data_IF_456701096639
#
_entry.id   IF_456701096639
#
_cell.length_a   1.000
_cell.length_b   1.000
_cell.length_c   1.000
_cell.angle_alpha   90.00
_cell.angle_beta   90.00
_cell.angle_gamma   90.00
#
_symmetry.space_group_name_H-M   'P 1'
#
loop_
_entity.id
_entity.type
_entity.pdbx_description
1 polymer ?
#
# COMPACT_ATOMS: atom_id res chain seq x y z
N UNK A 1 -7.44 16.26 -11.36
CA UNK A 1 -8.52 16.34 -11.63
C UNK A 1 -9.32 17.30 -10.85
N UNK A 2 -10.67 18.13 -10.89
CA UNK A 2 -10.76 19.07 -10.15
C UNK A 2 -11.44 18.25 -8.57
N UNK A 3 -10.93 19.05 -7.91
CA UNK A 3 -11.07 18.75 -6.46
C UNK A 3 -13.16 18.71 -5.71
N UNK A 4 -13.15 17.55 -5.30
CA UNK A 4 -14.99 18.16 -4.83
C UNK A 4 -14.67 18.68 -3.81
N UNK A 5 -15.17 20.00 -4.26
CA UNK A 5 -15.63 21.00 -2.04
C UNK A 5 -16.85 20.66 -2.02
N UNK A 6 -17.55 20.54 -0.86
CA UNK A 6 -18.37 20.47 -0.46
C UNK A 6 -18.80 21.19 0.81
N UNK A 7 -19.71 22.36 0.93
CA UNK A 7 -19.77 22.99 2.64
C UNK A 7 -21.27 22.57 2.67
N UNK A 8 -21.32 22.01 4.25
CA UNK A 8 -22.59 21.59 4.96
C UNK A 8 -22.50 22.87 6.41
N UNK A 9 -23.79 23.36 6.48
CA UNK A 9 -24.18 23.38 7.73
C UNK A 9 -25.16 22.85 8.86
N UNK A 10 -25.24 22.36 9.68
CA UNK A 10 -25.43 21.23 10.14
C UNK A 10 -25.01 19.97 10.44
N UNK A 11 -24.97 19.05 11.35
CA UNK A 11 -23.83 18.33 10.55
C UNK A 11 -24.31 16.88 9.36
N UNK A 12 -23.03 17.91 8.58
CA UNK A 12 -23.10 17.68 7.14
C UNK A 12 -22.39 16.19 7.07
N UNK A 13 -23.09 15.49 6.78
CA UNK A 13 -22.42 13.91 6.01
C UNK A 13 -21.78 14.35 4.78
N UNK A 14 -20.05 14.10 4.82
CA UNK A 14 -19.69 14.91 3.47
C UNK A 14 -19.43 13.16 2.83
N UNK A 15 -20.06 12.97 2.20
CA UNK A 15 -19.70 11.12 1.81
C UNK A 15 -19.20 11.78 0.36
N UNK A 16 -17.95 11.17 0.04
CA UNK A 16 -17.47 11.06 -1.84
C UNK A 16 -17.10 9.34 -1.15
N UNK A 17 -16.80 8.50 -2.51
CA UNK A 17 -16.64 7.40 -2.81
C UNK A 17 -15.35 7.30 -3.79
N UNK A 18 -14.72 6.88 -3.69
CA UNK A 18 -13.13 6.34 -4.62
C UNK A 18 -13.42 4.65 -4.87
N UNK A 19 -12.52 4.08 -5.51
CA UNK A 19 -12.45 3.35 -6.57
C UNK A 19 -10.78 2.88 -6.71
N UNK A 20 -10.24 2.74 -5.55
CA UNK A 20 -8.80 2.58 -5.61
C UNK A 20 -8.08 1.65 -6.71
N UNK A 21 -7.40 2.20 -7.74
CA UNK A 21 -6.54 0.82 -8.29
C UNK A 21 -5.66 -0.32 -7.42
N UNK A 22 -5.48 0.20 -6.44
CA UNK A 22 -4.86 -1.51 -5.57
C UNK A 22 -5.52 -1.17 -4.23
N UNK A 23 -4.93 -2.20 -3.05
CA UNK A 23 -5.32 -2.86 -2.02
C UNK A 23 -4.72 -1.99 -0.94
N UNK A 24 -3.83 -1.18 -1.04
CA UNK A 24 -2.89 -0.28 -1.04
C UNK A 24 -2.21 1.05 -0.94
N UNK A 25 -2.68 2.03 -0.47
CA UNK A 25 -2.71 3.49 -1.07
C UNK A 25 -2.52 4.53 0.15
N UNK A 26 -2.08 5.85 0.06
CA UNK A 26 -2.04 6.82 0.60
C UNK A 26 -3.24 8.19 0.19
N UNK A 27 -4.28 8.27 1.11
CA UNK A 27 -5.39 8.63 0.88
C UNK A 27 -4.62 10.20 1.62
N UNK A 28 -4.29 11.41 1.12
CA UNK A 28 -3.99 13.01 1.67
C UNK A 28 -4.97 13.65 1.28
N UNK A 29 -5.21 14.69 2.60
CA UNK A 29 -6.92 15.50 2.29
C UNK A 29 -5.84 16.77 3.02
N UNK A 30 -6.67 18.11 2.56
CA UNK A 30 -6.21 19.14 3.73
C UNK A 30 -7.73 19.31 4.42
N UNK A 31 -7.66 19.59 5.55
CA UNK A 31 -8.31 19.70 6.34
C UNK A 31 -8.66 20.95 7.27
N UNK A 32 -9.52 21.92 7.56
CA UNK A 32 -10.12 23.26 8.38
C UNK A 32 -11.08 22.80 9.04
N UNK A 33 -10.75 22.69 10.55
CA UNK A 33 -12.03 22.69 10.98
C UNK A 33 -11.82 23.80 12.10
N UNK A 34 -12.85 24.44 12.27
CA UNK A 34 -13.40 25.87 13.00
C UNK A 34 -14.27 25.53 13.94
N UNK A 35 -14.15 26.15 15.13
CA UNK A 35 -15.73 25.55 16.08
C UNK A 35 -15.54 27.07 17.00
N UNK A 36 -16.65 27.62 16.83
CA UNK A 36 -17.21 29.09 17.43
C UNK A 36 -17.13 28.50 19.45
N UNK A 37 -17.46 27.29 19.58
CA UNK A 37 -17.18 26.91 21.32
C UNK A 37 -15.68 25.89 21.36
N UNK A 38 -14.69 26.20 22.01
CA UNK A 38 -13.61 25.01 22.19
C UNK A 38 -14.05 24.29 23.73
N UNK A 39 -13.60 23.61 23.26
CA UNK A 39 -12.80 22.45 22.54
C UNK A 39 -14.26 21.41 21.42
N UNK A 40 -14.11 21.87 20.42
CA UNK A 40 -14.78 21.22 19.67
C UNK A 40 -14.15 19.83 19.36
N UNK A 41 -14.72 18.68 18.69
CA UNK A 41 -13.80 17.48 18.12
C UNK A 41 -14.95 17.41 16.65
N UNK A 42 -13.96 16.54 16.13
CA UNK A 42 -14.49 15.92 14.69
C UNK A 42 -14.26 14.68 14.34
N UNK A 43 -14.88 13.76 13.64
CA UNK A 43 -14.13 12.53 13.65
C UNK A 43 -14.33 12.35 11.66
N UNK A 44 -13.17 12.02 11.20
CA UNK A 44 -13.14 11.59 9.63
C UNK A 44 -13.09 9.94 9.77
N UNK A 45 -14.21 9.56 9.32
CA UNK A 45 -14.57 8.07 8.93
C UNK A 45 -14.25 7.84 7.49
N UNK A 46 -13.08 6.58 7.71
CA UNK A 46 -13.04 5.59 6.17
C UNK A 46 -13.54 4.66 6.51
N UNK A 47 -14.64 4.22 5.05
CA UNK A 47 -15.21 3.09 5.04
C UNK A 47 -15.30 2.82 3.99
N UNK A 48 -14.53 1.47 4.27
CA UNK A 48 -14.73 0.46 3.00
C UNK A 48 -15.25 -0.91 3.34
N UNK A 49 -16.52 -0.36 2.81
CA UNK A 49 -17.81 -2.22 2.99
C UNK A 49 -17.16 -2.92 3.76
N UNK A 50 -17.72 -2.23 5.28
CA UNK A 50 -17.15 -3.48 6.07
C UNK A 50 -16.11 -3.14 7.02
N UNK A 51 -14.82 -2.11 6.84
CA UNK A 51 -14.45 -1.96 7.18
C UNK A 51 -14.64 -0.55 7.50
N UNK A 52 -13.68 0.02 8.46
CA UNK A 52 -14.27 1.53 9.17
C UNK A 52 -12.63 1.58 10.42
N UNK A 53 -11.77 2.54 9.41
CA UNK A 53 -10.73 3.23 9.58
C UNK A 53 -11.05 4.38 10.43
N UNK A 54 -11.28 5.49 11.49
CA UNK A 54 -11.50 6.67 12.19
C UNK A 54 -10.83 6.96 12.61
N UNK A 55 -10.62 8.90 12.41
CA UNK A 55 -9.36 9.27 12.15
C UNK A 55 -9.97 10.52 12.84
N UNK A 56 -9.60 10.97 14.74
CA UNK A 56 -10.01 11.80 15.43
C UNK A 56 -9.44 13.34 15.31
N UNK A 57 -10.12 14.47 15.33
CA UNK A 57 -9.43 15.66 15.42
C UNK A 57 -10.05 16.18 16.79
N UNK A 58 -9.08 15.84 17.63
CA UNK A 58 -9.04 16.96 18.76
C UNK A 58 -7.94 17.82 18.78
N UNK A 59 -8.93 19.03 19.35
CA UNK A 59 -8.32 20.17 19.76
C UNK A 59 -8.11 21.45 19.38
N UNK A 60 -7.83 22.83 19.10
CA UNK A 60 -8.10 24.04 18.77
C UNK A 60 -8.04 24.67 17.67
N UNK A 61 -9.14 25.05 16.79
CA UNK A 61 -9.82 26.09 16.06
C UNK A 61 -8.33 26.25 14.79
N UNK A 62 -8.20 24.82 14.05
CA UNK A 62 -6.98 25.06 12.86
C UNK A 62 -7.42 26.54 12.36
N UNK A 63 -6.37 27.40 12.09
CA UNK A 63 -6.41 28.90 12.00
C UNK A 63 -6.24 28.63 9.72
N UNK A 64 -5.47 27.55 9.76
CA UNK A 64 -4.99 26.99 8.50
C UNK A 64 -5.05 25.93 8.17
N UNK A 65 -5.19 25.60 6.97
CA UNK A 65 -5.95 24.30 6.54
C UNK A 65 -4.30 23.25 6.89
N UNK A 66 -4.88 21.81 7.61
CA UNK A 66 -3.55 21.19 7.74
C UNK A 66 -4.24 20.03 6.64
N UNK A 67 -2.92 19.00 6.29
CA UNK A 67 -2.63 18.40 5.50
C UNK A 67 -2.58 17.08 6.77
N UNK A 68 -3.73 16.28 5.89
CA UNK A 68 -3.65 14.92 6.34
C UNK A 68 -3.31 13.72 5.82
N UNK A 69 -2.55 13.25 6.19
CA UNK A 69 -2.12 11.77 5.22
C UNK A 69 -2.54 10.30 6.06
N UNK A 70 -2.91 9.25 5.20
CA UNK A 70 -3.45 8.23 6.15
C UNK A 70 -3.27 7.36 5.10
N UNK A 71 -2.11 5.84 5.36
CA UNK A 71 -1.66 4.94 5.00
C UNK A 71 -2.68 4.14 4.72
N UNK A 72 -3.54 3.60 3.55
CA UNK A 72 -4.78 2.79 3.84
C UNK A 72 -4.49 1.39 3.07
N UNK A 73 -4.95 0.03 4.00
CA UNK A 73 -5.14 -1.10 3.36
C UNK A 73 -6.36 -1.49 3.30
N UNK A 74 -6.43 -2.02 2.23
CA UNK A 74 -8.07 -2.59 2.03
C UNK A 74 -8.05 -3.94 1.77
N UNK A 75 -8.91 -4.88 2.73
CA UNK A 75 -9.14 -6.26 2.49
C UNK A 75 -9.23 -6.27 0.59
N UNK A 76 -8.75 -7.57 -0.04
CA UNK A 76 -9.12 -7.55 -1.28
C UNK A 76 -10.58 -8.38 -1.58
N UNK A 77 -11.41 -8.39 -0.87
CA UNK A 77 -13.00 -8.29 -0.96
C UNK A 77 -13.52 -7.13 -1.32
N UNK A 78 -12.55 -5.64 -1.22
CA UNK A 78 -13.40 -4.65 -1.38
C UNK A 78 -12.50 -3.61 -2.31
N UNK A 79 -13.61 -3.18 -2.96
CA UNK A 79 -12.83 -1.87 -4.40
C UNK A 79 -13.26 -0.94 -4.13
N UNK A 80 -14.51 -0.40 -3.58
CA UNK A 80 -15.05 0.59 -2.85
C UNK A 80 -14.56 1.33 -1.60
N UNK A 81 -14.05 2.79 -1.79
CA UNK A 81 -13.48 3.20 -0.21
C UNK A 81 -14.91 4.72 -0.52
N UNK A 82 -15.50 4.34 0.70
CA UNK A 82 -16.43 5.59 0.96
C UNK A 82 -15.81 6.68 1.93
N UNK A 83 -15.36 7.54 1.73
CA UNK A 83 -15.12 8.47 3.27
C UNK A 83 -16.06 9.35 3.38
N UNK A 84 -16.43 9.21 4.41
CA UNK A 84 -17.40 9.98 5.12
C UNK A 84 -16.86 10.89 6.64
N UNK A 85 -17.36 12.24 6.34
CA UNK A 85 -16.70 12.93 7.45
C UNK A 85 -17.86 13.54 8.34
N UNK A 86 -17.79 13.60 9.81
CA UNK A 86 -18.82 13.63 10.71
C UNK A 86 -18.21 14.95 11.60
N UNK A 87 -18.90 15.98 11.71
CA UNK A 87 -18.61 16.94 12.97
C UNK A 87 -19.40 16.51 13.82
N UNK A 88 -18.60 15.60 14.77
CA UNK A 88 -19.23 15.75 16.22
C UNK A 88 -18.51 16.81 16.55
N UNK A 89 -19.69 17.83 17.64
CA UNK A 89 -19.87 18.53 17.99
C UNK A 89 -19.10 18.86 19.36
N UNK A 90 -19.12 20.37 20.29
CA UNK A 90 -18.57 20.48 21.33
C UNK A 90 -19.08 20.10 22.19
N UNK A 91 -18.24 18.88 22.74
CA UNK A 91 -18.76 18.74 24.42
C UNK A 91 -18.64 19.21 25.56
N UNK A 92 -19.65 19.62 25.96
CA UNK A 92 -20.22 20.32 27.30
C UNK A 92 -20.13 19.61 28.43
N UNK A 93 -19.30 20.28 30.07
CA UNK A 93 -19.01 19.10 30.55
C UNK A 93 -20.03 19.65 31.62
N UNK A 94 -20.60 20.95 31.79
CA UNK A 94 -21.57 21.28 32.61
C UNK A 94 -22.70 20.29 32.01
N UNK A 95 -23.58 19.64 30.92
CA UNK A 95 -24.39 19.16 30.38
C UNK A 95 -24.39 17.85 31.10
N UNK A 96 -23.75 16.62 31.43
CA UNK A 96 -22.95 15.37 31.85
C UNK A 96 -22.48 15.10 30.78
N UNK A 97 -22.32 13.43 30.96
CA UNK A 97 -21.56 13.08 29.91
C UNK A 97 -22.46 12.73 29.09
N UNK A 98 -22.43 13.00 27.57
CA UNK A 98 -23.34 12.63 26.45
C UNK A 98 -23.63 11.04 26.85
N UNK A 99 -24.75 10.87 26.05
CA UNK A 99 -25.06 9.08 26.52
C UNK A 99 -25.20 8.85 24.81
N UNK A 100 -23.96 9.09 24.34
CA UNK A 100 -23.47 8.49 23.05
C UNK A 100 -25.33 8.89 21.86
N UNK A 101 -26.00 10.01 21.81
CA UNK A 101 -26.75 10.62 20.63
C UNK A 101 -26.87 11.81 21.09
N UNK A 102 -26.56 13.05 20.35
CA UNK A 102 -27.13 14.33 20.18
C UNK A 102 -26.45 15.73 21.21
N UNK A 103 -25.91 14.63 22.41
CA UNK A 103 -25.77 15.96 22.93
C UNK A 103 -24.53 16.73 22.57
N UNK A 104 -24.36 17.44 21.69
CA UNK A 104 -22.83 18.39 21.12
C UNK A 104 -24.14 20.05 21.09
N UNK A 105 -23.61 20.43 21.53
CA UNK A 105 -24.15 22.13 21.33
C UNK A 105 -23.02 23.00 20.67
N UNK A 106 -22.81 23.28 19.55
CA UNK A 106 -22.04 24.32 18.68
C UNK A 106 -22.41 24.11 17.26
N UNK A 107 -21.87 25.29 16.64
CA UNK A 107 -21.34 25.35 15.38
C UNK A 107 -19.97 25.01 15.14
N UNK A 108 -19.83 23.72 14.79
CA UNK A 108 -17.99 23.18 13.74
C UNK A 108 -18.51 23.34 12.39
N UNK A 109 -17.38 24.25 11.30
CA UNK A 109 -17.45 23.90 10.26
C UNK A 109 -16.20 23.60 9.94
N UNK A 110 -16.08 21.98 8.76
CA UNK A 110 -15.17 21.15 8.50
C UNK A 110 -14.74 21.80 7.39
N UNK A 111 -13.49 21.98 6.85
CA UNK A 111 -13.56 22.86 5.48
C UNK A 111 -12.46 21.44 5.10
N UNK A 112 -12.51 20.49 4.05
CA UNK A 112 -12.10 19.47 3.24
C UNK A 112 -11.48 19.75 1.82
N UNK A 113 -10.38 19.81 1.35
CA UNK A 113 -10.28 20.32 0.10
C UNK A 113 -8.82 19.08 -0.33
N UNK A 114 -8.74 19.05 -1.50
CA UNK A 114 -7.17 18.51 -2.20
C UNK A 114 -7.14 16.79 -2.28
N UNK A 115 -8.68 16.61 -1.69
CA UNK A 115 -8.63 14.72 -1.64
C UNK A 115 -7.85 14.44 -2.78
N UNK A 116 -6.39 13.54 -2.60
CA UNK A 116 -6.10 12.80 -3.47
C UNK A 116 -5.58 11.59 -3.00
N UNK A 117 -5.87 10.31 -3.77
CA UNK A 117 -5.39 9.30 -3.39
C UNK A 117 -4.18 8.90 -4.32
N UNK A 118 -3.34 8.38 -3.90
CA UNK A 118 -1.82 7.16 -4.62
C UNK A 118 -1.82 6.35 -4.33
N UNK A 119 -1.65 5.35 -5.28
CA UNK A 119 -1.41 3.76 -5.14
C UNK A 119 -0.04 4.10 -4.22
N UNK A 120 0.07 3.29 -2.91
CA UNK A 120 1.27 3.69 -2.87
C UNK A 120 1.84 2.09 -3.26
N UNK A 121 2.78 1.75 -4.17
CA UNK A 121 3.03 0.75 -5.12
C UNK A 121 3.76 0.14 -3.56
N UNK A 122 4.05 -0.27 -2.66
CA UNK A 122 4.94 -0.76 -1.63
C UNK A 122 5.99 -1.19 -2.69
N UNK A 123 7.23 -0.57 -2.28
CA UNK A 123 8.60 -0.46 -2.82
C UNK A 123 8.83 -1.77 -1.81
N UNK A 124 8.47 -2.80 -2.19
CA UNK A 124 9.11 -4.32 -2.32
C UNK A 124 10.22 -4.10 -2.71
N UNK A 125 11.02 -3.77 -1.75
CA UNK A 125 13.04 -4.44 -1.15
C UNK A 125 12.04 -5.78 -1.26
N UNK A 126 11.80 -6.19 -2.57
CA UNK A 126 11.96 -7.58 -2.70
C UNK A 126 13.53 -8.08 -1.87
N UNK A 127 13.42 -8.33 -0.96
CA UNK A 127 14.95 -8.55 -0.10
C UNK A 127 15.48 -9.43 -1.32
N UNK A 128 16.07 -9.03 -2.53
CA UNK A 128 16.57 -10.10 -3.12
C UNK A 128 17.74 -10.62 -2.41
N UNK A 129 17.80 -11.60 -2.28
CA UNK A 129 18.81 -12.63 -1.57
C UNK A 129 19.44 -12.99 -3.01
N UNK A 130 20.94 -12.78 -2.77
CA UNK A 130 21.73 -13.12 -3.65
C UNK A 130 21.83 -14.43 -3.58
N UNK A 131 21.86 -15.42 -4.81
CA UNK A 131 22.70 -16.95 -4.82
C UNK A 131 24.27 -17.55 -4.52
N UNK A 132 24.33 -17.22 -3.29
CA UNK A 132 25.91 -17.19 -3.37
C UNK A 132 26.10 -18.51 -3.85
N UNK A 133 25.53 -19.89 -4.02
CA UNK A 133 25.98 -20.67 -4.49
C UNK A 133 25.49 -21.43 -5.99
N UNK A 134 26.12 -20.51 -7.46
CA UNK A 134 25.65 -20.72 -8.48
C UNK A 134 27.24 -21.64 -9.67
N UNK A 135 27.03 -22.81 -9.52
CA UNK A 135 28.62 -23.32 -10.45
C UNK A 135 28.26 -24.44 -11.49
N UNK A 136 29.23 -24.60 -12.26
CA UNK A 136 30.30 -23.24 -12.60
C UNK A 136 29.79 -21.90 -13.07
N UNK A 137 30.70 -21.01 -12.72
CA UNK A 137 30.94 -20.03 -13.82
C UNK A 137 31.73 -19.23 -13.25
N UNK A 138 32.33 -18.81 -14.35
CA UNK A 138 31.40 -19.31 -15.94
C UNK A 138 31.09 -20.56 -16.61
N UNK A 139 30.58 -20.56 -17.21
CA UNK A 139 29.89 -22.06 -17.81
C UNK A 139 30.11 -22.22 -19.47
N UNK A 140 30.26 -23.68 -19.68
CA UNK A 140 29.85 -23.60 -20.87
C UNK A 140 28.43 -24.09 -21.16
N UNK A 141 27.46 -24.32 -20.25
CA UNK A 141 26.31 -24.77 -20.90
C UNK A 141 25.27 -25.12 -19.56
N UNK A 142 25.44 -26.06 -18.96
CA UNK A 142 25.43 -26.38 -17.90
C UNK A 142 25.52 -26.20 -16.62
N UNK A 143 24.18 -25.32 -15.73
CA UNK A 143 24.58 -24.78 -14.76
C UNK A 143 23.64 -25.10 -13.49
N UNK A 144 24.76 -25.17 -11.89
CA UNK A 144 24.01 -25.73 -11.01
C UNK A 144 23.33 -24.55 -10.14
N UNK A 145 22.03 -24.74 -9.78
CA UNK A 145 21.79 -23.81 -8.31
C UNK A 145 21.66 -24.27 -7.23
N UNK A 146 22.29 -23.82 -6.14
CA UNK A 146 21.83 -24.72 -4.45
C UNK A 146 21.06 -23.73 -4.30
N UNK A 147 19.95 -23.73 -3.71
CA UNK A 147 19.04 -22.87 -3.05
C UNK A 147 19.92 -23.21 -1.36
N UNK A 148 19.29 -22.22 -0.70
CA UNK A 148 19.15 -21.83 0.56
C UNK A 148 18.59 -23.35 1.42
N UNK A 149 19.36 -23.79 2.41
CA UNK A 149 18.47 -25.20 3.09
C UNK A 149 17.39 -24.45 3.49
N UNK A 150 16.03 -26.14 3.28
CA UNK A 150 15.09 -25.35 3.69
C UNK A 150 13.85 -24.97 2.70
N UNK A 151 14.50 -24.42 1.56
CA UNK A 151 13.80 -23.70 0.57
C UNK A 151 13.74 -24.51 -0.51
N UNK A 152 12.79 -24.55 -1.13
CA UNK A 152 12.81 -25.62 -2.59
C UNK A 152 12.19 -24.52 -3.66
N UNK A 153 12.83 -24.46 -4.88
CA UNK A 153 12.64 -23.41 -6.34
C UNK A 153 11.23 -24.08 -6.69
N UNK A 154 10.58 -23.08 -6.68
CA UNK A 154 9.04 -23.04 -7.29
C UNK A 154 9.07 -22.85 -8.90
N UNK A 155 9.70 -21.81 -8.99
CA UNK A 155 9.75 -21.26 -9.89
C UNK A 155 11.28 -20.42 -10.46
N UNK A 156 11.88 -20.72 -11.74
CA UNK A 156 12.74 -19.94 -12.13
C UNK A 156 12.84 -19.35 -13.71
N UNK A 157 13.78 -18.28 -13.70
CA UNK A 157 13.48 -17.75 -14.74
C UNK A 157 14.62 -17.06 -15.28
N UNK A 158 15.31 -17.23 -16.97
CA UNK A 158 16.69 -16.66 -17.14
C UNK A 158 16.21 -15.21 -18.05
N UNK A 159 17.26 -14.67 -17.88
CA UNK A 159 17.50 -13.28 -18.48
C UNK A 159 18.75 -13.19 -19.50
N UNK A 160 18.48 -12.83 -20.51
CA UNK A 160 19.54 -11.70 -21.00
C UNK A 160 19.87 -10.42 -20.12
N UNK A 161 21.01 -9.87 -20.52
CA UNK A 161 21.74 -8.49 -20.33
C UNK A 161 20.75 -7.65 -20.44
N UNK A 162 19.82 -7.79 -21.31
CA UNK A 162 19.08 -6.64 -21.53
C UNK A 162 17.61 -6.82 -20.37
N UNK A 163 17.62 -8.02 -20.14
CA UNK A 163 15.95 -8.15 -18.94
C UNK A 163 15.16 -8.85 -19.78
N UNK A 164 15.72 -9.26 -21.12
CA UNK A 164 14.89 -10.60 -22.19
C UNK A 164 14.52 -11.62 -21.44
N UNK A 165 13.25 -12.35 -20.98
CA UNK A 165 13.21 -13.53 -20.63
C UNK A 165 13.11 -14.43 -22.05
N UNK A 166 14.31 -15.27 -21.60
CA UNK A 166 15.05 -16.40 -22.81
C UNK A 166 14.44 -17.51 -22.08
N UNK A 167 14.02 -18.11 -20.96
CA UNK A 167 13.54 -19.15 -20.71
C UNK A 167 12.72 -18.93 -18.81
N UNK A 168 11.73 -20.15 -19.09
CA UNK A 168 11.10 -19.97 -17.65
C UNK A 168 10.39 -21.52 -17.53
N UNK A 169 11.05 -21.84 -16.36
CA UNK A 169 10.60 -23.11 -15.76
C UNK A 169 10.06 -23.41 -14.52
N UNK A 170 8.66 -23.71 -14.70
CA UNK A 170 7.84 -23.90 -13.17
C UNK A 170 7.95 -25.53 -12.46
N UNK A 171 8.43 -25.32 -11.53
CA UNK A 171 8.58 -26.88 -10.12
C UNK A 171 9.19 -27.99 -10.73
N UNK A 172 10.61 -27.97 -10.43
CA UNK A 172 11.33 -28.91 -10.76
C UNK A 172 11.75 -29.53 -9.28
N UNK A 173 12.05 -31.05 -9.39
CA UNK A 173 13.02 -31.73 -8.02
C UNK A 173 14.16 -31.18 -8.24
N UNK A 174 14.69 -30.66 -6.60
CA UNK A 174 16.49 -30.15 -6.85
C UNK A 174 17.33 -31.33 -7.47
N UNK A 175 18.06 -30.92 -7.93
CA UNK A 175 19.21 -29.65 -8.53
C UNK A 175 17.75 -28.74 -9.43
N UNK A 176 17.96 -27.54 -9.55
CA UNK A 176 17.35 -26.93 -10.41
C UNK A 176 18.91 -26.74 -11.23
N UNK A 177 18.82 -27.28 -13.06
CA UNK A 177 19.92 -27.31 -13.70
C UNK A 177 19.81 -26.33 -15.20
N UNK A 178 19.64 -25.25 -15.37
CA UNK A 178 19.28 -23.96 -16.34
C UNK A 178 20.51 -24.64 -17.25
N UNK A 179 19.50 -25.31 -18.52
CA UNK A 179 20.93 -24.99 -19.82
C UNK A 179 21.05 -24.23 -20.39
N UNK A 180 22.25 -23.62 -20.32
CA UNK A 180 22.69 -22.27 -21.31
C UNK A 180 22.75 -23.16 -22.49
N UNK A 181 22.76 -23.98 -22.96
CA UNK A 181 23.78 -24.89 -24.60
C UNK A 181 22.58 -23.94 -25.14
N UNK A 182 23.15 -23.49 -26.53
CA UNK A 182 22.60 -22.91 -27.53
C UNK A 182 22.64 -21.28 -27.24
N UNK A 183 22.65 -20.83 -26.44
CA UNK A 183 22.91 -19.35 -26.34
C UNK A 183 24.27 -18.77 -26.62
N UNK A 184 24.51 -17.85 -27.16
CA UNK A 184 25.89 -16.92 -27.47
C UNK A 184 25.86 -16.71 -25.87
N UNK A 185 27.44 -16.46 -26.08
CA UNK A 185 28.28 -16.23 -24.89
C UNK A 185 27.81 -15.24 -24.64
N UNK A 186 27.93 -14.39 -22.98
CA UNK A 186 27.53 -13.48 -23.00
C UNK A 186 27.53 -13.73 -21.11
N UNK A 187 26.79 -12.26 -20.50
CA UNK A 187 26.11 -12.58 -19.50
C UNK A 187 24.37 -12.93 -18.80
N UNK A 188 24.44 -13.82 -17.80
CA UNK A 188 22.95 -14.25 -17.79
C UNK A 188 22.70 -13.52 -16.28
N UNK A 189 21.20 -13.37 -16.37
CA UNK A 189 20.64 -13.26 -15.10
C UNK A 189 19.53 -14.31 -14.82
N UNK A 190 19.84 -15.46 -13.49
CA UNK A 190 18.87 -16.22 -13.19
C UNK A 190 17.77 -15.74 -12.08
N UNK A 191 16.76 -15.36 -12.00
CA UNK A 191 15.72 -15.47 -10.83
C UNK A 191 14.94 -16.82 -10.65
N UNK A 192 14.98 -17.34 -9.11
CA UNK A 192 14.77 -17.96 -8.38
C UNK A 192 13.19 -17.74 -7.80
N UNK A 193 12.12 -18.03 -7.65
CA UNK A 193 11.43 -17.81 -6.80
C UNK A 193 11.31 -19.30 -5.46
N UNK A 194 11.45 -18.88 -4.64
CA UNK A 194 11.69 -20.24 -3.74
C UNK A 194 10.26 -20.27 -2.82
N UNK A 195 10.05 -21.75 -2.26
CA UNK A 195 8.96 -21.99 -2.02
C UNK A 195 8.10 -20.88 -0.54
N UNK A 196 9.46 -20.41 0.46
CA UNK A 196 8.72 -19.53 1.01
C UNK A 196 8.44 -18.22 0.59
N UNK A 197 8.00 -17.95 -0.71
CA UNK A 197 7.58 -16.92 -1.42
C UNK A 197 8.75 -15.78 -1.80
N UNK A 198 10.18 -15.86 -1.35
CA UNK A 198 11.11 -14.95 -1.74
C UNK A 198 11.56 -15.23 -2.83
N UNK A 199 12.48 -13.87 -3.98
CA UNK A 199 13.03 -13.99 -4.94
C UNK A 199 14.07 -13.88 -4.87
N UNK A 200 15.16 -14.77 -5.31
CA UNK A 200 16.71 -14.90 -5.20
C UNK A 200 17.26 -14.97 -6.53
N UNK A 201 18.28 -14.26 -6.85
CA UNK A 201 18.64 -13.65 -7.78
C UNK A 201 20.42 -14.24 -7.49
N UNK A 202 21.00 -14.34 -9.49
CA UNK A 202 22.74 -14.32 -9.65
C UNK A 202 22.51 -14.27 -10.56
N UNK A 203 23.49 -14.25 -11.14
CA UNK A 203 24.54 -13.78 -12.71
C UNK A 203 25.33 -15.30 -12.53
N UNK A 204 25.16 -15.61 -13.68
CA UNK A 204 26.09 -16.46 -14.95
C UNK A 204 27.04 -15.98 -15.82
N UNK A 205 28.06 -16.29 -16.15
CA UNK A 205 28.99 -15.95 -16.93
C UNK A 205 28.71 -16.98 -18.04
N UNK A 206 28.32 -17.34 -19.70
CA UNK A 206 28.71 -17.95 -20.42
C UNK A 206 29.89 -17.56 -21.10
N UNK A 207 30.93 -18.92 -21.73
CA UNK A 207 31.70 -18.45 -22.81
C UNK A 207 31.48 -19.05 -23.65
#
# INVERSE_FOLDING_TARGET
>A
MPSPSSVGGAPGDIRTTFMPSSQHFRLSMDVKYDTIIPPGKARIDIIASGFLYTYWIDEQITEEMETIQLDVELPAAYNTLTLSIEALGVYNPDYGTPPFDGGYDGYAEIVIDNIVYEDVVPVREALKEELENIFPNPTSGSVYIQMPEGVNAEQMELYDIRGALLRRQQRGAPPMTPDLSGLPPGIYQILVTGSDGKRYFGRVVKK
#
